data_IF_580367255182
#
_entry.id   IF_580367255182
#
_cell.length_a   1.000
_cell.length_b   1.000
_cell.length_c   1.000
_cell.angle_alpha   90.00
_cell.angle_beta   90.00
_cell.angle_gamma   90.00
#
_symmetry.space_group_name_H-M   'P 1'
#
loop_
_entity.id
_entity.type
_entity.pdbx_description
1 polymer ?
#
# COMPACT_ATOMS: atom_id res chain seq x y z
N UNK A 1 23.08 33.34 -22.02
CA UNK A 1 23.39 34.38 -21.31
C UNK A 1 24.84 34.05 -20.64
N UNK A 2 25.56 35.62 -20.71
CA UNK A 2 26.69 35.66 -20.39
C UNK A 2 27.19 37.54 -19.67
N UNK A 3 27.68 36.63 -18.99
CA UNK A 3 28.67 37.69 -17.32
C UNK A 3 30.31 37.82 -17.80
N UNK A 4 30.74 38.81 -17.68
CA UNK A 4 32.40 39.45 -17.66
C UNK A 4 32.88 38.01 -16.60
N UNK A 5 33.87 38.02 -16.55
CA UNK A 5 34.80 37.14 -15.70
C UNK A 5 36.10 38.17 -15.03
N UNK A 6 35.96 38.86 -16.26
CA UNK A 6 37.26 40.27 -15.82
C UNK A 6 36.56 41.37 -14.75
N UNK A 7 36.53 41.50 -13.61
CA UNK A 7 35.71 42.33 -12.62
C UNK A 7 37.06 43.01 -12.21
N UNK A 8 36.61 44.55 -12.42
CA UNK A 8 37.84 45.38 -12.41
C UNK A 8 37.48 46.20 -10.80
N UNK A 9 38.17 45.67 -9.87
CA UNK A 9 38.12 46.42 -8.35
C UNK A 9 39.06 47.81 -7.96
N UNK A 10 39.88 48.51 -8.93
CA UNK A 10 40.12 50.22 -9.13
C UNK A 10 39.41 50.65 -8.16
N UNK A 11 38.12 50.50 -8.69
CA UNK A 11 37.34 51.79 -8.30
C UNK A 11 35.64 51.57 -8.25
N UNK A 12 35.03 52.12 -7.94
CA UNK A 12 33.47 51.68 -7.77
C UNK A 12 33.50 52.10 -9.15
N UNK A 13 33.38 53.37 -9.80
CA UNK A 13 33.32 53.13 -11.63
C UNK A 13 33.29 52.28 -12.20
N UNK A 14 34.53 51.78 -12.01
CA UNK A 14 35.65 50.79 -12.51
C UNK A 14 34.59 49.48 -12.60
N UNK A 15 34.28 49.13 -11.41
CA UNK A 15 33.37 47.84 -11.17
C UNK A 15 32.13 47.52 -11.78
N UNK A 16 31.50 49.05 -12.09
CA UNK A 16 29.80 49.32 -12.60
C UNK A 16 30.56 49.02 -13.82
N UNK A 17 31.49 49.50 -14.50
CA UNK A 17 31.73 49.28 -16.26
C UNK A 17 31.92 47.89 -16.10
N UNK A 18 32.61 47.39 -15.61
CA UNK A 18 33.06 46.17 -15.71
C UNK A 18 31.96 44.65 -15.75
N UNK A 19 30.84 45.26 -14.83
CA UNK A 19 29.17 44.54 -15.14
C UNK A 19 29.10 44.70 -15.71
N UNK A 20 29.01 45.90 -16.62
CA UNK A 20 28.10 46.61 -17.49
C UNK A 20 28.68 46.22 -18.57
N UNK A 21 29.99 45.30 -19.26
CA UNK A 21 30.55 44.51 -20.24
C UNK A 21 29.53 43.90 -21.48
N UNK A 22 29.63 44.40 -22.69
CA UNK A 22 28.63 43.85 -23.55
C UNK A 22 29.27 42.39 -23.80
N UNK A 23 28.72 41.48 -23.90
CA UNK A 23 29.44 39.76 -24.65
C UNK A 23 29.90 40.46 -25.62
N UNK A 24 31.24 39.85 -25.91
CA UNK A 24 32.13 39.63 -26.85
C UNK A 24 31.24 38.96 -28.45
N UNK A 25 30.27 38.13 -28.39
CA UNK A 25 29.63 37.85 -29.56
C UNK A 25 28.14 38.04 -29.41
N UNK A 26 28.11 37.89 -30.72
CA UNK A 26 26.84 38.71 -31.26
C UNK A 26 25.76 37.77 -30.86
N UNK A 27 25.95 36.38 -30.69
CA UNK A 27 25.21 35.12 -29.93
C UNK A 27 24.94 35.35 -28.71
N UNK A 28 25.58 35.68 -27.76
CA UNK A 28 25.06 36.32 -26.24
C UNK A 28 24.65 37.30 -25.85
N UNK A 29 23.46 37.04 -25.12
CA UNK A 29 23.15 37.99 -24.09
C UNK A 29 23.63 38.06 -23.09
N UNK A 30 24.00 39.45 -22.09
CA UNK A 30 23.86 39.79 -20.69
C UNK A 30 23.26 39.21 -20.56
N UNK A 31 23.82 38.14 -19.02
CA UNK A 31 22.83 38.02 -17.90
C UNK A 31 22.28 38.66 -17.72
N UNK A 32 21.03 38.78 -16.92
CA UNK A 32 19.86 39.59 -16.66
C UNK A 32 20.56 39.78 -15.47
N UNK A 33 20.44 40.98 -14.27
CA UNK A 33 21.29 41.94 -13.16
C UNK A 33 20.66 40.95 -12.63
N UNK A 34 21.53 39.60 -11.61
CA UNK A 34 21.31 38.98 -10.50
C UNK A 34 21.48 39.65 -9.56
N UNK A 35 20.92 39.04 -8.14
CA UNK A 35 20.99 39.45 -6.82
C UNK A 35 21.86 40.31 -6.62
N UNK A 36 23.16 39.60 -6.84
CA UNK A 36 24.64 40.63 -6.54
C UNK A 36 24.37 41.87 -7.42
N UNK A 37 24.61 42.39 -8.26
CA UNK A 37 24.37 43.51 -8.75
C UNK A 37 24.15 44.67 -8.32
N UNK A 38 22.38 43.54 -7.94
CA UNK A 38 21.74 44.57 -7.17
C UNK A 38 21.60 44.82 -5.75
N UNK A 39 22.22 43.67 -5.18
CA UNK A 39 23.00 44.34 -3.91
C UNK A 39 23.75 45.47 -3.77
N UNK A 40 24.76 44.88 -4.64
CA UNK A 40 25.72 45.98 -4.72
C UNK A 40 25.20 47.86 -5.15
N UNK A 41 24.41 48.27 -5.97
CA UNK A 41 23.51 48.89 -5.83
C UNK A 41 22.91 49.88 -4.71
N UNK A 42 22.77 48.33 -3.78
CA UNK A 42 21.93 49.05 -2.64
C UNK A 42 22.98 49.43 -1.57
N UNK A 43 24.01 48.55 -1.53
CA UNK A 43 25.09 48.98 -0.63
C UNK A 43 25.21 50.39 -0.65
N UNK A 44 26.02 50.52 -2.42
CA UNK A 44 26.42 51.38 -2.62
C UNK A 44 25.47 53.12 -2.44
N UNK A 45 24.58 52.82 -2.26
CA UNK A 45 23.48 53.97 -2.03
C UNK A 45 23.56 54.58 -0.80
N UNK A 46 24.17 53.97 0.22
CA UNK A 46 24.70 54.52 1.72
C UNK A 46 25.89 54.99 1.65
N UNK A 47 26.42 55.98 1.96
CA UNK A 47 27.47 57.28 2.02
C UNK A 47 28.56 56.60 3.08
N UNK A 48 27.96 55.87 3.97
CA UNK A 48 28.66 55.23 5.02
C UNK A 48 29.58 53.80 4.30
N UNK A 49 29.34 53.30 3.39
CA UNK A 49 29.62 52.21 2.66
C UNK A 49 30.33 52.27 1.65
N UNK A 50 30.24 53.83 0.84
CA UNK A 50 30.72 54.39 -0.34
C UNK A 50 31.77 55.09 -0.01
N UNK A 51 32.11 55.87 1.25
CA UNK A 51 33.11 56.33 1.70
C UNK A 51 34.37 55.11 2.71
N UNK A 52 34.06 53.75 2.67
CA UNK A 52 34.96 52.96 3.21
C UNK A 52 35.19 52.20 1.48
N UNK A 53 34.35 52.32 0.60
CA UNK A 53 34.81 51.17 -0.54
C UNK A 53 35.53 52.03 -1.41
N UNK A 54 36.84 52.40 -0.92
CA UNK A 54 37.85 53.75 -1.39
C UNK A 54 39.24 52.72 -2.01
N UNK A 55 39.67 51.51 -2.01
CA UNK A 55 40.69 50.83 -2.28
C UNK A 55 40.02 49.34 -2.54
N UNK A 56 41.13 48.64 -3.49
CA UNK A 56 41.10 47.52 -4.14
C UNK A 56 40.87 46.50 -3.11
N UNK A 57 40.97 46.76 -1.81
CA UNK A 57 40.72 45.08 -1.05
C UNK A 57 39.61 45.16 -0.32
N UNK A 58 39.30 46.36 -0.04
CA UNK A 58 37.79 46.40 0.54
C UNK A 58 36.81 46.92 -0.20
N UNK A 59 36.96 46.58 -1.42
CA UNK A 59 35.81 46.72 -2.54
C UNK A 59 35.94 45.16 -3.18
N UNK A 60 36.77 44.76 -2.92
CA UNK A 60 36.66 42.82 -2.95
C UNK A 60 35.60 42.54 -1.96
N UNK A 61 36.33 43.05 -0.71
CA UNK A 61 35.34 42.55 0.10
C UNK A 61 33.70 42.52 0.10
N UNK A 62 33.39 44.01 -0.19
CA UNK A 62 32.17 44.63 -0.49
C UNK A 62 31.58 43.55 -1.57
N UNK A 63 32.20 43.41 -2.74
CA UNK A 63 31.59 42.74 -4.06
C UNK A 63 31.87 41.24 -3.83
N UNK A 64 32.80 40.32 -2.63
CA UNK A 64 32.36 39.50 -2.23
C UNK A 64 30.99 39.03 -1.50
N UNK A 65 30.85 39.96 -0.77
CA UNK A 65 29.40 40.26 0.48
C UNK A 65 28.51 40.19 -0.73
N UNK A 66 28.35 40.79 -1.77
CA UNK A 66 27.24 40.88 -2.40
C UNK A 66 27.13 39.67 -3.16
N UNK A 67 27.61 38.79 -3.44
CA UNK A 67 27.68 37.41 -3.77
C UNK A 67 27.18 36.40 -2.40
N UNK A 68 26.58 36.68 -1.37
CA UNK A 68 25.96 35.96 -0.76
C UNK A 68 24.62 35.95 -1.43
N UNK A 69 23.43 34.53 -1.10
CA UNK A 69 23.04 34.06 -1.80
C UNK A 69 21.99 34.85 -0.94
N UNK A 70 20.43 35.33 -1.35
CA UNK A 70 19.28 35.82 -0.11
C UNK A 70 18.70 34.33 -0.70
N UNK A 71 18.76 33.53 0.53
CA UNK A 71 18.01 32.21 0.75
C UNK A 71 16.43 32.50 1.03
N UNK A 72 16.44 33.37 1.64
CA UNK A 72 15.39 33.61 2.43
C UNK A 72 14.12 34.67 1.49
N UNK A 73 14.69 34.67 0.63
CA UNK A 73 14.06 36.34 -0.65
C UNK A 73 13.20 37.08 0.13
N UNK A 74 13.78 37.85 1.00
CA UNK A 74 13.07 38.75 1.75
C UNK A 74 12.99 40.19 0.54
N UNK A 75 12.30 41.19 1.76
CA UNK A 75 12.68 42.53 0.50
C UNK A 75 14.02 42.93 0.06
N UNK A 76 14.02 43.21 -0.54
CA UNK A 76 16.12 43.52 -1.19
C UNK A 76 16.69 44.49 -0.05
N UNK A 77 15.49 45.07 0.75
CA UNK A 77 16.27 46.26 1.70
C UNK A 77 16.62 45.67 3.15
N UNK A 78 16.11 44.40 3.22
CA UNK A 78 16.35 43.57 4.52
C UNK A 78 17.60 42.85 4.05
N UNK A 79 17.81 42.45 3.45
CA UNK A 79 19.00 41.84 2.91
C UNK A 79 20.23 42.92 2.67
N UNK A 80 19.77 44.13 1.94
CA UNK A 80 20.98 44.83 2.11
C UNK A 80 21.53 45.38 3.60
N UNK A 81 20.59 45.53 4.56
CA UNK A 81 20.79 46.03 5.76
C UNK A 81 21.82 44.81 6.56
N UNK A 82 21.69 43.49 6.36
CA UNK A 82 21.78 42.49 6.59
C UNK A 82 23.69 42.55 6.42
N UNK A 83 23.79 42.44 4.56
CA UNK A 83 24.99 42.56 3.90
C UNK A 83 25.92 44.21 4.51
N UNK A 84 25.52 45.62 4.96
CA UNK A 84 26.02 46.50 5.12
C UNK A 84 26.59 46.08 6.58
N UNK A 85 25.81 45.89 7.70
CA UNK A 85 26.47 45.48 8.72
C UNK A 85 27.74 44.52 8.99
N UNK A 86 27.63 42.84 7.95
CA UNK A 86 28.63 42.66 8.10
C UNK A 86 29.79 43.36 7.22
N UNK A 87 29.47 43.90 6.18
CA UNK A 87 30.40 44.86 5.32
C UNK A 87 31.29 45.60 6.65
N UNK A 88 30.50 47.04 7.14
CA UNK A 88 31.11 47.74 8.31
C UNK A 88 32.11 46.92 9.40
N UNK A 89 31.20 45.68 9.70
CA UNK A 89 32.12 45.27 10.88
C UNK A 89 33.49 44.27 10.44
N UNK A 90 33.59 44.17 8.92
CA UNK A 90 34.86 43.87 8.65
C UNK A 90 35.81 44.33 8.27
N UNK A 91 35.06 45.56 8.06
CA UNK A 91 35.95 46.74 7.82
C UNK A 91 36.45 47.57 8.75
N UNK A 92 35.86 47.41 9.90
CA UNK A 92 36.53 48.08 11.02
C UNK A 92 36.96 46.66 12.18
N UNK A 93 36.87 45.50 12.77
CA UNK A 93 36.69 44.57 13.78
C UNK A 93 37.84 43.80 12.45
N UNK A 94 37.94 43.63 11.51
CA UNK A 94 38.70 42.71 11.19
C UNK A 94 37.45 41.22 10.79
N UNK A 95 36.66 40.83 11.77
CA UNK A 95 36.25 39.86 11.76
C UNK A 95 34.58 40.06 12.26
N UNK A 96 33.60 39.63 12.22
CA UNK A 96 32.43 39.43 12.73
C UNK A 96 32.28 38.58 13.90
N UNK A 97 31.55 39.48 15.56
CA UNK A 97 31.95 38.55 16.82
C UNK A 97 30.93 37.77 17.10
N UNK A 98 31.41 36.99 17.81
CA UNK A 98 30.38 36.20 18.42
C UNK A 98 29.17 36.65 19.23
N UNK A 99 29.40 37.81 19.65
CA UNK A 99 28.43 38.20 20.43
C UNK A 99 26.99 39.01 19.42
N UNK A 100 27.76 39.23 18.27
CA UNK A 100 26.75 40.11 17.60
C UNK A 100 25.87 38.63 16.76
N UNK A 101 26.48 37.62 16.31
CA UNK A 101 26.07 36.33 15.49
C UNK A 101 25.20 35.66 16.27
N UNK A 102 25.68 35.57 17.71
CA UNK A 102 24.72 33.79 18.56
C UNK A 102 23.21 34.50 18.58
N UNK A 103 22.65 35.85 18.94
CA UNK A 103 21.24 36.00 19.14
C UNK A 103 20.96 35.72 17.92
N UNK A 104 21.52 35.97 16.66
CA UNK A 104 20.83 36.13 15.29
C UNK A 104 20.48 34.18 14.95
N UNK A 105 21.36 33.91 15.12
CA UNK A 105 21.42 31.94 14.62
C UNK A 105 20.45 31.95 16.15
N UNK A 106 20.49 31.96 17.20
CA UNK A 106 19.92 30.94 18.63
C UNK A 106 18.37 31.74 18.43
N UNK A 107 17.63 32.28 17.82
CA UNK A 107 16.58 32.67 17.55
C UNK A 107 15.77 32.05 16.65
N UNK A 108 16.42 31.21 15.71
CA UNK A 108 16.02 30.26 14.31
C UNK A 108 16.14 28.89 14.93
N UNK A 109 16.19 28.63 16.40
CA UNK A 109 16.68 27.12 16.55
C UNK A 109 15.21 26.87 17.64
N UNK A 110 14.15 27.34 16.63
CA UNK A 110 13.26 26.95 17.27
C UNK A 110 11.88 25.88 15.95
N UNK A 111 11.16 25.06 17.03
CA UNK A 111 10.47 24.15 15.79
C UNK A 111 8.92 24.64 15.86
N UNK A 112 8.69 25.52 16.50
CA UNK A 112 7.37 26.12 16.84
C UNK A 112 6.89 26.53 15.68
N UNK A 113 5.52 26.71 15.28
CA UNK A 113 4.70 27.53 14.30
C UNK A 113 4.81 26.61 12.87
N UNK A 114 3.96 26.74 12.14
CA UNK A 114 2.99 26.37 11.14
C UNK A 114 4.20 25.58 9.96
N UNK A 115 3.72 25.28 8.89
CA UNK A 115 5.11 24.91 7.86
C UNK A 115 5.41 26.50 7.24
N UNK A 116 4.39 27.46 6.93
CA UNK A 116 5.59 28.61 6.22
C UNK A 116 6.29 29.26 7.25
N UNK A 117 6.50 29.50 8.38
CA UNK A 117 7.28 29.41 9.52
C UNK A 117 8.67 28.84 9.93
N UNK A 118 8.49 27.32 9.56
CA UNK A 118 9.84 26.31 9.81
C UNK A 118 10.42 27.14 8.30
N UNK A 119 9.55 26.92 7.16
CA UNK A 119 10.39 27.40 6.06
C UNK A 119 11.35 28.33 6.15
N UNK A 120 10.70 29.77 6.42
CA UNK A 120 11.34 31.01 6.67
C UNK A 120 12.89 30.88 7.47
N UNK A 121 12.38 29.78 8.49
CA UNK A 121 13.99 30.13 9.61
C UNK A 121 14.57 28.93 8.81
N UNK A 122 14.56 27.61 8.06
CA UNK A 122 15.21 26.86 7.12
C UNK A 122 15.86 28.17 6.13
N UNK A 123 15.48 28.59 5.61
CA UNK A 123 15.92 30.14 4.56
C UNK A 123 16.72 30.68 5.31
N UNK A 124 16.81 30.96 6.65
CA UNK A 124 17.53 32.68 6.97
C UNK A 124 18.57 31.64 7.43
N UNK A 125 18.39 30.12 8.57
CA UNK A 125 19.56 29.64 8.74
C UNK A 125 21.03 28.98 7.34
N UNK A 126 20.51 28.87 6.43
CA UNK A 126 21.00 28.83 5.20
C UNK A 126 21.91 29.73 5.02
N UNK A 127 21.70 30.91 4.94
CA UNK A 127 22.78 32.27 4.69
C UNK A 127 23.82 32.02 6.17
N UNK A 128 23.49 32.38 6.94
CA UNK A 128 23.82 31.59 8.54
C UNK A 128 25.36 30.46 7.99
N UNK A 129 24.76 29.25 7.56
CA UNK A 129 25.49 28.30 7.06
C UNK A 129 26.72 28.97 6.03
N UNK A 130 25.96 29.42 4.98
CA UNK A 130 26.46 30.04 4.21
C UNK A 130 28.25 30.82 4.98
N UNK A 131 27.96 31.61 5.06
CA UNK A 131 28.45 32.58 6.03
C UNK A 131 29.77 32.12 6.93
N UNK A 132 29.09 30.89 7.76
CA UNK A 132 30.20 30.50 8.39
C UNK A 132 31.41 29.50 7.58
N UNK A 133 31.02 28.95 6.32
CA UNK A 133 32.05 28.61 5.78
C UNK A 133 32.99 30.21 5.16
N UNK A 134 33.03 30.94 5.71
CA UNK A 134 33.55 32.00 5.24
C UNK A 134 34.49 32.24 6.61
N UNK A 135 35.65 31.21 6.99
CA UNK A 135 36.32 31.24 7.95
C UNK A 135 37.12 32.42 8.45
N UNK A 136 37.58 33.62 7.20
CA UNK A 136 38.20 34.60 7.42
C UNK A 136 37.59 35.60 8.08
N UNK A 137 35.98 35.50 8.26
CA UNK A 137 34.74 36.92 8.53
C UNK A 137 34.81 36.36 9.68
N UNK A 138 34.31 35.04 10.65
CA UNK A 138 33.88 34.79 11.59
C UNK A 138 34.93 34.10 12.59
N UNK A 139 35.00 34.92 13.54
CA UNK A 139 35.15 34.55 15.40
C UNK A 139 34.96 32.80 15.08
N UNK A 140 35.74 32.14 15.45
CA UNK A 140 35.38 30.84 15.75
C UNK A 140 34.50 29.96 14.57
N UNK A 141 34.89 30.04 13.25
CA UNK A 141 33.89 29.81 12.35
C UNK A 141 33.84 28.15 12.07
N UNK A 142 34.60 27.12 13.06
CA UNK A 142 34.63 25.82 13.09
C UNK A 142 32.90 25.77 14.02
N UNK A 143 33.32 26.10 15.14
CA UNK A 143 31.65 26.37 16.21
C UNK A 143 30.49 26.60 15.47
N UNK A 144 30.68 27.81 14.32
CA UNK A 144 29.02 28.28 14.45
C UNK A 144 28.69 27.45 13.06
N UNK A 145 29.67 26.65 12.22
CA UNK A 145 29.39 26.16 10.62
C UNK A 145 28.54 24.58 11.38
N UNK A 146 29.34 24.01 12.40
CA UNK A 146 28.75 22.80 13.14
C UNK A 146 26.80 23.71 13.84
N UNK A 147 27.21 24.33 14.25
CA UNK A 147 25.98 25.27 15.33
C UNK A 147 24.81 25.12 14.46
N UNK A 148 25.20 25.85 13.15
CA UNK A 148 24.24 26.28 11.69
C UNK A 148 23.48 25.05 11.23
N UNK A 149 24.80 24.21 11.06
CA UNK A 149 24.03 22.96 10.39
C UNK A 149 23.27 22.09 11.32
N UNK A 150 23.39 22.24 12.74
CA UNK A 150 22.76 21.21 13.94
C UNK A 150 21.22 22.17 14.34
N UNK A 151 21.18 23.62 13.65
CA UNK A 151 19.76 24.05 13.39
C UNK A 151 18.80 23.53 12.10
N UNK A 152 19.76 24.03 10.96
CA UNK A 152 18.94 23.30 9.85
C UNK A 152 18.89 21.88 10.02
N UNK A 153 19.41 20.89 10.45
CA UNK A 153 19.02 19.38 10.42
C UNK A 153 17.18 19.53 11.24
N UNK A 154 17.44 20.25 11.89
CA UNK A 154 16.55 19.75 13.39
C UNK A 154 15.14 20.38 12.57
N UNK A 155 15.28 21.79 12.00
CA UNK A 155 14.44 22.52 11.01
C UNK A 155 14.15 21.64 9.49
N UNK A 156 14.46 20.95 9.15
CA UNK A 156 14.49 20.00 7.76
C UNK A 156 13.87 19.18 8.42
N UNK A 157 13.59 18.02 9.98
CA UNK A 157 13.24 17.15 10.33
C UNK A 157 11.58 17.80 10.60
N UNK A 158 11.46 18.89 11.17
CA UNK A 158 10.30 19.55 11.56
C UNK A 158 9.17 19.82 10.41
N UNK A 159 9.74 19.98 9.45
CA UNK A 159 9.68 20.80 8.23
C UNK A 159 9.07 19.73 7.34
N UNK A 160 9.66 18.29 7.36
CA UNK A 160 8.93 16.98 6.67
C UNK A 160 8.30 16.34 7.79
N UNK A 161 8.00 16.46 8.91
CA UNK A 161 6.70 16.21 9.65
C UNK A 161 5.08 17.21 9.60
N UNK A 162 5.70 18.36 9.31
CA UNK A 162 4.70 19.17 8.61
C UNK A 162 4.35 19.19 7.44
N UNK A 163 4.78 18.74 6.15
CA UNK A 163 4.62 18.41 5.30
C UNK A 163 3.35 17.35 5.09
N UNK A 164 4.17 16.01 5.99
CA UNK A 164 3.12 14.86 6.16
C UNK A 164 1.77 15.29 7.00
N UNK A 165 1.76 16.09 7.45
CA UNK A 165 -0.13 16.10 8.23
C UNK A 165 -0.18 17.47 7.56
N UNK A 166 0.30 18.32 6.22
CA UNK A 166 -0.83 19.37 5.78
C UNK A 166 -1.38 18.58 4.10
N UNK A 167 -0.59 17.38 3.54
CA UNK A 167 -1.38 16.72 3.20
C UNK A 167 -2.98 15.79 3.22
N UNK A 168 -2.67 15.51 4.62
CA UNK A 168 -3.41 14.44 5.52
C UNK A 168 -4.50 15.65 5.73
N UNK A 169 -4.70 16.04 6.33
CA UNK A 169 -5.68 17.44 5.80
C UNK A 169 -6.36 18.09 5.35
N UNK A 170 -6.11 18.37 4.26
CA UNK A 170 -6.38 18.39 2.68
C UNK A 170 -7.66 17.72 2.31
N UNK A 171 -7.02 16.32 2.39
CA UNK A 171 -7.50 14.97 1.58
C UNK A 171 -8.90 14.98 2.59
N UNK A 172 -8.49 14.71 4.36
CA UNK A 172 -9.58 15.06 5.23
C UNK A 172 -10.77 15.99 4.67
N UNK A 173 -11.02 17.10 4.80
CA UNK A 173 -11.48 18.25 5.24
C UNK A 173 -12.38 17.91 3.70
N UNK A 174 -12.08 17.44 2.49
CA UNK A 174 -12.59 17.64 1.40
C UNK A 174 -13.53 16.71 1.40
N UNK A 175 -13.57 15.21 1.73
CA UNK A 175 -14.16 13.94 2.05
C UNK A 175 -15.02 14.48 2.88
N UNK A 176 -14.83 15.12 4.07
CA UNK A 176 -15.77 14.93 5.41
C UNK A 176 -16.87 16.09 4.99
N UNK A 177 -17.10 17.26 3.88
CA UNK A 177 -17.87 18.47 3.73
C UNK A 177 -18.82 17.83 3.30
N UNK A 178 -18.56 16.46 2.31
CA UNK A 178 -19.54 15.91 1.52
C UNK A 178 -20.23 14.49 1.68
N UNK A 179 -19.60 13.79 2.85
CA UNK A 179 -20.38 12.58 3.62
C UNK A 179 -21.34 12.62 4.25
N UNK A 180 -21.74 14.55 4.72
CA UNK A 180 -22.11 14.97 5.38
C UNK A 180 -23.69 15.44 4.86
N UNK A 181 -23.56 15.88 3.33
CA UNK A 181 -24.29 16.24 2.26
C UNK A 181 -25.22 15.10 2.03
N UNK A 182 -25.35 14.03 2.18
CA UNK A 182 -26.29 12.91 1.51
C UNK A 182 -26.27 12.49 -0.25
N UNK A 183 -25.25 13.08 -0.98
CA UNK A 183 -25.35 13.53 -1.89
C UNK A 183 -24.52 12.05 -2.38
N UNK A 184 -25.31 11.49 -3.69
CA UNK A 184 -24.70 10.38 -4.17
C UNK A 184 -22.92 10.40 -4.90
N UNK A 185 -22.68 9.86 -4.14
CA UNK A 185 -20.70 9.77 -4.60
C UNK A 185 -21.00 9.10 -5.63
N UNK A 186 -20.16 9.68 -6.85
CA UNK A 186 -19.83 8.84 -8.07
C UNK A 186 -18.08 7.95 -7.55
N UNK A 187 -18.72 6.56 -7.40
CA UNK A 187 -17.77 5.71 -7.17
C UNK A 187 -17.14 4.66 -8.50
N UNK A 188 -15.57 4.89 -8.96
CA UNK A 188 -15.23 4.01 -10.20
C UNK A 188 -14.59 3.32 -9.75
N UNK A 189 -14.68 1.65 -9.67
CA UNK A 189 -13.81 0.73 -10.37
C UNK A 189 -13.28 0.06 -11.00
N UNK A 190 -12.02 0.16 -11.49
CA UNK A 190 -11.45 0.00 -12.66
C UNK A 190 -11.21 -1.63 -12.57
N UNK A 191 -10.31 -1.71 -13.79
CA UNK A 191 -9.61 -3.30 -14.08
C UNK A 191 -9.09 -3.61 -13.17
N UNK A 192 -8.40 -2.95 -12.37
CA UNK A 192 -7.18 -3.75 -11.49
C UNK A 192 -8.20 -3.63 -9.62
N UNK A 193 -9.36 -3.07 -10.04
CA UNK A 193 -9.71 -3.16 -8.69
C UNK A 193 -9.77 -1.95 -7.81
N UNK A 194 -9.05 -1.11 -8.47
CA UNK A 194 -9.10 0.22 -7.52
C UNK A 194 -10.41 0.75 -7.93
N UNK A 195 -10.59 1.42 -6.39
CA UNK A 195 -11.68 2.33 -5.71
C UNK A 195 -11.45 3.58 -6.13
N UNK A 196 -11.80 4.46 -6.88
CA UNK A 196 -11.49 6.01 -7.00
C UNK A 196 -13.34 6.69 -6.63
N UNK A 197 -13.11 7.13 -5.64
CA UNK A 197 -14.29 8.19 -5.11
C UNK A 197 -14.06 9.87 -5.23
N UNK A 198 -15.04 10.33 -6.35
CA UNK A 198 -14.42 11.61 -6.82
C UNK A 198 -13.40 12.05 -7.27
N UNK A 199 -12.99 11.08 -8.10
CA UNK A 199 -11.43 11.26 -8.49
C UNK A 199 -10.19 10.82 -7.26
N UNK A 200 -10.75 10.52 -6.61
CA UNK A 200 -9.76 9.72 -5.53
C UNK A 200 -9.66 8.47 -5.22
N UNK A 201 -8.76 8.41 -5.21
CA UNK A 201 -7.89 6.48 -4.93
C UNK A 201 -8.71 6.97 -3.14
N UNK A 202 -9.22 5.51 -3.00
CA UNK A 202 -9.32 5.10 -2.19
C UNK A 202 -9.10 4.20 -1.24
N UNK A 203 -8.82 3.12 -2.06
CA UNK A 203 -8.79 1.43 -1.97
C UNK A 203 -8.67 0.64 -2.85
N UNK A 204 -8.84 -0.71 -2.84
CA UNK A 204 -8.95 -1.93 -3.69
C UNK A 204 -10.35 -2.65 -3.13
N UNK A 205 -10.82 -3.14 -4.04
CA UNK A 205 -11.98 -4.26 -4.12
C UNK A 205 -11.45 -5.75 -4.50
N UNK A 206 -11.24 -6.33 -3.57
CA UNK A 206 -10.53 -7.60 -3.58
C UNK A 206 -11.98 -8.86 -3.65
N UNK A 207 -13.01 -8.90 -4.62
CA UNK A 207 -13.77 -10.33 -4.40
C UNK A 207 -14.90 -9.09 -4.51
N UNK A 208 -15.36 -9.47 -2.83
CA UNK A 208 -16.74 -8.76 -1.73
C UNK A 208 -15.82 -7.70 -1.22
N UNK A 209 -14.71 -7.80 -0.74
CA UNK A 209 -13.62 -6.98 0.49
C UNK A 209 -13.45 -6.12 -0.08
N UNK A 210 -14.07 -4.78 0.57
CA UNK A 210 -12.85 -3.12 -0.19
C UNK A 210 -11.89 -3.25 1.25
N UNK A 211 -10.64 -3.19 0.68
CA UNK A 211 -9.64 -3.02 1.44
C UNK A 211 -9.03 -1.48 1.37
N UNK A 212 -9.12 -0.63 2.17
CA UNK A 212 -8.80 0.85 2.37
C UNK A 212 -7.30 1.20 2.17
N UNK A 213 -6.75 2.01 1.50
CA UNK A 213 -5.76 2.77 0.82
C UNK A 213 -4.98 2.70 2.41
N UNK A 214 -3.96 1.78 2.09
CA UNK A 214 -2.88 1.77 3.23
C UNK A 214 -1.89 2.73 3.61
N UNK A 215 -2.01 3.87 2.78
CA UNK A 215 -1.76 4.95 3.05
C UNK A 215 -2.23 5.94 4.09
N UNK A 216 -3.22 5.69 4.33
CA UNK A 216 -4.52 6.62 5.38
C UNK A 216 -4.26 5.74 6.31
N UNK A 217 -4.47 6.73 7.66
CA UNK A 217 -4.49 6.18 8.89
C UNK A 217 -5.32 7.31 10.09
N UNK A 218 -5.57 6.44 11.01
CA UNK A 218 -6.57 6.99 12.15
C UNK A 218 -7.97 7.54 11.50
N UNK A 219 -8.43 8.89 11.78
CA UNK A 219 -9.88 9.39 11.45
C UNK A 219 -9.98 9.07 9.89
N UNK A 220 -8.94 9.05 9.27
CA UNK A 220 -8.86 9.32 7.60
C UNK A 220 -9.28 8.05 7.21
N UNK A 221 -9.20 6.79 7.83
CA UNK A 221 -9.09 5.50 7.28
C UNK A 221 -10.30 5.10 7.84
N UNK A 222 -10.79 5.67 8.52
CA UNK A 222 -12.38 5.22 9.21
C UNK A 222 -13.48 5.59 8.16
N UNK A 223 -13.20 7.52 7.49
CA UNK A 223 -14.18 7.97 7.05
C UNK A 223 -13.57 7.38 5.38
N UNK A 224 -12.92 7.19 5.13
CA UNK A 224 -12.35 6.35 3.59
C UNK A 224 -12.92 4.87 3.99
N UNK A 225 -13.40 4.29 4.67
CA UNK A 225 -13.82 3.26 4.96
C UNK A 225 -15.20 3.32 5.04
N UNK A 226 -15.72 4.78 5.69
CA UNK A 226 -17.27 4.48 5.42
C UNK A 226 -17.70 4.99 4.22
N UNK A 227 -16.85 5.76 3.38
CA UNK A 227 -17.08 6.72 2.03
C UNK A 227 -17.08 5.14 0.87
N UNK A 228 -16.34 4.55 1.34
CA UNK A 228 -15.73 3.44 0.28
C UNK A 228 -17.33 2.26 -0.01
N UNK A 229 -17.93 2.19 1.54
CA UNK A 229 -18.69 0.96 1.81
C UNK A 229 -19.90 1.93 1.36
N UNK A 230 -20.46 3.12 1.28
CA UNK A 230 -21.64 3.82 0.77
C UNK A 230 -21.44 3.79 -0.44
N UNK A 231 -20.59 4.29 -1.38
CA UNK A 231 -20.48 4.31 -2.46
C UNK A 231 -20.13 2.94 -3.29
N UNK A 232 -19.53 2.01 -2.92
CA UNK A 232 -19.71 0.57 -3.39
C UNK A 232 -21.03 -0.13 -3.25
N UNK A 233 -21.72 0.25 -2.83
CA UNK A 233 -22.82 -1.01 -2.23
C UNK A 233 -23.56 -1.16 -3.57
N UNK A 234 -23.91 -0.08 -4.64
CA UNK A 234 -24.65 -0.75 -5.70
C UNK A 234 -23.82 -1.58 -6.70
N UNK A 235 -22.99 -1.33 -6.96
CA UNK A 235 -21.52 -1.93 -7.07
C UNK A 235 -21.04 -3.49 -6.73
N UNK A 236 -21.47 -3.63 -5.56
CA UNK A 236 -21.04 -5.04 -4.68
C UNK A 236 -22.54 -5.66 -5.25
N UNK A 237 -23.50 -5.20 -5.04
CA UNK A 237 -24.96 -5.76 -5.28
C UNK A 237 -25.32 -6.37 -6.72
N UNK A 238 -24.46 -5.34 -7.96
CA UNK A 238 -24.69 -5.99 -8.72
C UNK A 238 -23.60 -7.13 -9.26
N UNK A 239 -22.42 -6.62 -8.41
CA UNK A 239 -21.45 -8.11 -8.50
C UNK A 239 -22.12 -9.62 -7.53
N UNK A 240 -22.54 -9.27 -6.86
CA UNK A 240 -23.48 -10.61 -6.07
C UNK A 240 -24.29 -11.39 -6.73
N UNK A 241 -25.29 -10.34 -7.68
CA UNK A 241 -26.16 -10.92 -8.53
C UNK A 241 -25.83 -11.30 -9.72
N UNK A 242 -24.30 -11.04 -10.36
CA UNK A 242 -23.45 -11.72 -11.10
C UNK A 242 -22.98 -13.23 -10.66
N UNK A 243 -22.22 -12.95 -9.97
CA UNK A 243 -22.57 -14.13 -9.22
C UNK A 243 -23.06 -15.45 -8.89
N UNK A 244 -24.17 -14.63 -8.39
CA UNK A 244 -25.34 -15.73 -8.20
C UNK A 244 -26.26 -16.03 -9.59
N UNK A 245 -25.68 -15.92 -10.45
CA UNK A 245 -25.84 -16.46 -12.19
C UNK A 245 -24.77 -16.75 -12.39
N UNK A 246 -23.82 -16.91 -11.84
CA UNK A 246 -22.35 -17.52 -12.58
C UNK A 246 -22.67 -18.75 -13.39
N UNK A 247 -22.15 -18.95 -14.63
CA UNK A 247 -21.76 -20.31 -14.81
C UNK A 247 -20.96 -21.17 -14.16
N UNK A 248 -21.09 -22.63 -14.61
CA UNK A 248 -20.11 -23.08 -13.78
C UNK A 248 -18.89 -23.28 -14.25
N UNK A 249 -18.72 -22.92 -15.50
CA UNK A 249 -16.59 -22.46 -16.22
C UNK A 249 -16.02 -21.07 -15.29
N UNK A 250 -17.10 -20.56 -14.89
CA UNK A 250 -15.87 -19.28 -14.23
C UNK A 250 -15.92 -19.19 -12.51
N UNK A 251 -16.47 -20.71 -11.86
CA UNK A 251 -16.50 -21.35 -10.53
C UNK A 251 -15.00 -22.18 -10.85
N UNK A 252 -14.01 -21.73 -10.13
CA UNK A 252 -13.46 -22.92 -9.64
C UNK A 252 -13.07 -23.06 -8.21
N UNK A 253 -12.43 -24.58 -8.07
CA UNK A 253 -12.35 -24.80 -6.73
C UNK A 253 -10.15 -25.33 -6.61
N UNK A 254 -10.06 -24.35 -5.67
CA UNK A 254 -8.52 -24.21 -5.15
C UNK A 254 -8.16 -26.12 -4.52
N UNK A 255 -6.78 -26.46 -4.26
CA UNK A 255 -6.53 -27.22 -3.82
C UNK A 255 -6.71 -26.87 -2.19
N UNK A 256 -6.70 -25.99 -1.92
CA UNK A 256 -6.89 -25.55 -0.46
C UNK A 256 -8.34 -25.10 0.10
N UNK A 257 -9.37 -25.35 -0.82
CA UNK A 257 -10.63 -25.65 -0.48
C UNK A 257 -10.98 -23.92 -0.69
N UNK A 258 -10.13 -22.98 -1.60
CA UNK A 258 -10.93 -21.63 -1.81
C UNK A 258 -11.79 -21.70 -3.19
N UNK A 259 -12.98 -21.50 -3.01
CA UNK A 259 -13.86 -21.12 -4.34
C UNK A 259 -13.67 -19.87 -4.83
N UNK A 260 -13.14 -19.93 -6.96
CA UNK A 260 -13.13 -18.72 -7.02
C UNK A 260 -13.71 -18.43 -7.81
N UNK A 261 -14.18 -16.98 -8.15
CA UNK A 261 -14.49 -16.62 -9.18
C UNK A 261 -14.51 -15.47 -10.53
N UNK A 262 -14.05 -16.31 -11.32
CA UNK A 262 -13.04 -15.66 -12.56
C UNK A 262 -11.55 -15.39 -11.43
N UNK A 263 -11.04 -14.30 -10.98
CA UNK A 263 -9.93 -13.68 -10.76
C UNK A 263 -9.96 -13.69 -8.93
N UNK A 264 -10.91 -13.51 -8.62
CA UNK A 264 -11.11 -13.53 -7.17
C UNK A 264 -11.65 -14.70 -6.19
N UNK A 265 -11.33 -14.99 -4.88
CA UNK A 265 -11.50 -15.79 -3.82
C UNK A 265 -12.76 -15.09 -3.37
N UNK A 266 -13.92 -16.15 -3.59
CA UNK A 266 -15.35 -15.60 -2.85
C UNK A 266 -15.37 -16.35 -1.64
N UNK A 267 -15.14 -17.76 -1.47
CA UNK A 267 -15.65 -18.41 -0.45
C UNK A 267 -14.56 -19.35 -0.37
N UNK A 268 -15.11 -19.77 1.04
CA UNK A 268 -13.79 -21.36 1.64
C UNK A 268 -15.08 -21.96 1.87
N UNK A 269 -14.51 -23.26 1.70
CA UNK A 269 -15.05 -24.59 2.47
C UNK A 269 -14.33 -24.87 3.81
N UNK A 270 -15.11 -25.46 4.73
CA UNK A 270 -15.37 -25.55 6.11
C UNK A 270 -15.77 -26.58 6.03
N UNK A 271 -15.45 -27.42 7.47
CA UNK A 271 -16.32 -28.60 8.11
C UNK A 271 -17.86 -28.11 8.20
N UNK A 272 -18.52 -29.03 7.40
CA UNK A 272 -19.99 -29.21 7.61
C UNK A 272 -20.79 -30.41 8.01
N UNK A 273 -21.69 -30.53 7.99
CA UNK A 273 -22.86 -31.43 8.91
C UNK A 273 -22.38 -32.67 8.28
N UNK A 274 -22.26 -32.92 7.37
CA UNK A 274 -21.79 -34.49 6.62
C UNK A 274 -20.37 -34.08 6.28
N UNK A 275 -19.59 -35.31 6.08
CA UNK A 275 -18.34 -35.92 4.92
C UNK A 275 -18.32 -34.97 3.69
N UNK A 276 -19.79 -35.49 2.98
CA UNK A 276 -19.92 -35.33 1.49
C UNK A 276 -20.65 -33.30 1.05
N UNK A 277 -20.98 -33.29 2.66
CA UNK A 277 -21.48 -31.51 2.73
C UNK A 277 -20.95 -30.53 3.49
N UNK A 278 -19.59 -29.94 3.03
CA UNK A 278 -19.09 -29.07 3.91
C UNK A 278 -19.71 -27.98 4.02
N UNK A 279 -19.43 -26.86 5.16
CA UNK A 279 -20.12 -25.52 4.67
C UNK A 279 -19.33 -24.81 3.42
N UNK A 280 -20.26 -23.86 3.31
CA UNK A 280 -19.29 -22.43 2.54
C UNK A 280 -19.69 -21.66 2.95
N UNK A 281 -18.36 -21.13 3.24
CA UNK A 281 -18.35 -19.80 4.45
C UNK A 281 -17.83 -18.65 3.47
N UNK A 282 -19.20 -17.69 2.99
CA UNK A 282 -18.91 -16.48 1.88
C UNK A 282 -18.39 -15.55 2.64
N UNK A 283 -17.20 -14.91 1.93
CA UNK A 283 -16.55 -13.74 2.55
C UNK A 283 -16.77 -12.35 2.03
N UNK A 284 -17.04 -11.15 2.67
CA UNK A 284 -17.17 -9.99 2.16
C UNK A 284 -18.63 -9.55 2.02
N UNK A 285 -19.48 -10.26 2.13
CA UNK A 285 -21.16 -9.89 1.89
C UNK A 285 -22.12 -9.34 2.80
N UNK A 286 -20.97 -8.81 4.12
CA UNK A 286 -22.11 -8.27 5.49
C UNK A 286 -23.00 -7.02 4.90
N UNK A 287 -22.48 -6.26 4.10
CA UNK A 287 -23.42 -5.22 3.19
C UNK A 287 -24.29 -5.89 2.00
N UNK A 288 -24.62 -6.91 1.56
CA UNK A 288 -25.39 -7.47 1.17
C UNK A 288 -26.87 -7.82 1.54
N UNK A 289 -27.77 -7.50 1.39
CA UNK A 289 -29.29 -7.58 1.38
C UNK A 289 -29.30 -9.86 1.65
N UNK A 290 -30.13 -9.69 2.86
CA UNK A 290 -29.97 -11.42 3.39
C UNK A 290 -30.23 -12.08 1.82
N UNK A 291 -31.47 -11.97 1.80
CA UNK A 291 -32.13 -12.60 0.05
C UNK A 291 -30.58 -13.01 -1.33
N UNK A 292 -30.22 -11.96 -1.49
CA UNK A 292 -29.60 -11.42 -2.04
C UNK A 292 -27.89 -12.74 -1.85
N UNK A 293 -27.37 -12.72 -0.50
CA UNK A 293 -26.82 -13.65 -0.39
C UNK A 293 -27.05 -15.14 -0.33
N UNK A 294 -28.31 -15.48 0.18
CA UNK A 294 -28.94 -16.69 0.26
C UNK A 294 -29.06 -17.35 -1.26
N UNK A 295 -29.48 -16.60 -2.64
CA UNK A 295 -29.18 -17.00 -3.76
C UNK A 295 -27.34 -17.07 -3.82
N UNK A 296 -26.32 -16.16 -3.43
CA UNK A 296 -24.95 -16.63 -3.79
C UNK A 296 -24.54 -17.77 -2.98
N UNK A 297 -25.00 -18.42 -1.93
CA UNK A 297 -24.78 -19.38 -1.01
C UNK A 297 -25.30 -20.72 -1.96
N UNK A 298 -26.57 -20.35 -2.47
CA UNK A 298 -27.10 -21.94 -3.00
C UNK A 298 -26.64 -21.98 -4.41
N UNK A 299 -25.93 -20.60 -5.06
CA UNK A 299 -24.88 -21.04 -6.20
C UNK A 299 -23.58 -21.85 -6.38
N UNK A 300 -23.20 -21.60 -5.13
CA UNK A 300 -21.65 -22.19 -5.06
C UNK A 300 -22.17 -23.51 -4.25
N UNK A 301 -23.36 -23.65 -3.53
CA UNK A 301 -23.62 -24.93 -2.83
C UNK A 301 -23.59 -26.01 -4.46
N UNK A 302 -24.72 -25.36 -5.16
CA UNK A 302 -24.76 -26.22 -6.54
C UNK A 302 -23.26 -26.57 -7.12
N UNK A 303 -22.49 -25.80 -6.83
CA UNK A 303 -21.17 -25.77 -7.98
C UNK A 303 -20.52 -26.75 -6.86
N UNK A 304 -20.30 -26.47 -5.65
CA UNK A 304 -19.77 -27.69 -5.17
C UNK A 304 -20.41 -28.93 -5.13
N UNK A 305 -21.39 -29.42 -5.26
CA UNK A 305 -22.39 -30.52 -5.09
C UNK A 305 -22.30 -31.11 -6.52
N UNK A 306 -22.56 -30.54 -7.38
CA UNK A 306 -22.45 -30.92 -9.04
C UNK A 306 -20.55 -31.90 -9.17
N UNK A 307 -19.74 -30.67 -9.00
CA UNK A 307 -18.67 -31.01 -8.43
C UNK A 307 -18.04 -32.58 -7.71
N UNK A 308 -18.73 -32.35 -6.59
CA UNK A 308 -18.56 -33.45 -5.54
C UNK A 308 -19.20 -34.69 -6.40
N UNK A 309 -20.36 -34.86 -6.96
CA UNK A 309 -20.95 -36.09 -8.08
C UNK A 309 -20.33 -36.38 -8.89
N UNK A 310 -19.78 -35.12 -9.99
CA UNK A 310 -18.90 -35.73 -10.89
C UNK A 310 -17.66 -36.47 -10.63
N UNK A 311 -16.81 -36.36 -9.29
CA UNK A 311 -15.66 -36.71 -8.95
C UNK A 311 -15.99 -38.07 -8.29
N UNK A 312 -16.93 -37.88 -7.02
CA UNK A 312 -17.26 -38.82 -6.63
C UNK A 312 -18.84 -39.38 -6.15
N UNK A 313 -19.21 -39.21 -7.44
CA UNK A 313 -20.10 -40.14 -8.07
C UNK A 313 -20.22 -41.28 -7.20
N UNK A 314 -19.48 -42.49 -7.28
CA UNK A 314 -19.54 -43.39 -6.53
C UNK A 314 -20.12 -43.76 -4.78
N UNK A 315 -19.17 -42.71 -4.27
CA UNK A 315 -19.20 -42.29 -3.36
C UNK A 315 -20.35 -42.12 -2.90
N UNK A 316 -21.07 -41.16 -3.55
CA UNK A 316 -22.48 -40.12 -3.31
C UNK A 316 -23.58 -41.06 -3.63
N UNK A 317 -23.93 -42.05 -4.60
CA UNK A 317 -24.13 -43.47 -4.78
C UNK A 317 -24.37 -44.17 -3.67
N UNK A 318 -23.16 -45.01 -2.84
CA UNK A 318 -23.24 -45.48 -2.01
C UNK A 318 -23.67 -45.01 -0.44
N UNK A 319 -23.50 -43.89 -0.48
CA UNK A 319 -24.69 -43.51 0.63
C UNK A 319 -26.16 -43.10 0.69
N UNK A 320 -26.18 -42.99 -1.01
CA UNK A 320 -27.65 -43.10 -1.07
C UNK A 320 -28.13 -44.14 -0.98
N UNK A 321 -27.92 -45.41 -1.45
CA UNK A 321 -28.07 -46.85 -1.49
C UNK A 321 -28.02 -47.58 0.03
N UNK A 322 -27.13 -46.86 0.83
CA UNK A 322 -27.02 -47.33 2.03
C UNK A 322 -28.63 -46.58 3.12
N UNK A 323 -28.38 -45.31 2.77
CA UNK A 323 -29.86 -44.22 3.02
C UNK A 323 -31.16 -44.51 2.79
N UNK A 324 -31.01 -45.89 1.19
CA UNK A 324 -32.56 -46.38 1.15
C UNK A 324 -33.34 -46.93 1.59
N UNK A 325 -34.28 -46.97 2.30
CA UNK A 325 -35.37 -47.91 2.94
C UNK A 325 -35.47 -48.69 2.03
N UNK A 326 -35.93 -48.62 0.56
CA UNK A 326 -36.66 -49.49 -0.51
C UNK A 326 -35.86 -51.12 -0.52
N UNK A 327 -36.53 -51.54 -1.02
CA UNK A 327 -36.19 -53.06 -1.11
C UNK A 327 -34.83 -53.23 -2.13
N UNK A 328 -34.68 -52.14 -2.85
CA UNK A 328 -33.63 -51.70 -4.12
C UNK A 328 -32.34 -51.29 -3.36
N UNK A 329 -32.65 -50.94 -1.79
CA UNK A 329 -31.66 -50.46 -1.28
C UNK A 329 -30.64 -51.65 -0.93
N UNK A 330 -29.93 -51.14 0.69
CA UNK A 330 -28.60 -52.07 0.85
C UNK A 330 -29.47 -52.13 2.38
N UNK A 331 -29.23 -53.63 2.56
CA UNK A 331 -30.16 -53.98 3.93
C UNK A 331 -28.37 -54.87 4.98
N UNK A 332 -29.35 -54.73 6.17
CA UNK A 332 -28.21 -55.62 7.43
C UNK A 332 -27.06 -54.88 7.03
N UNK A 333 -25.96 -56.46 7.13
CA UNK A 333 -24.94 -55.37 7.33
C UNK A 333 -23.59 -55.40 6.17
N UNK A 334 -24.68 -55.51 5.09
CA UNK A 334 -24.13 -54.44 3.66
C UNK A 334 -24.37 -53.26 4.09
N UNK A 335 -25.74 -52.63 4.63
CA UNK A 335 -25.92 -51.00 4.93
C UNK A 335 -24.63 -50.78 5.85
N UNK A 336 -24.31 -51.22 6.64
CA UNK A 336 -23.05 -51.08 7.69
C UNK A 336 -21.88 -51.27 7.04
N UNK A 337 -21.70 -51.87 6.20
CA UNK A 337 -20.38 -51.93 5.74
C UNK A 337 -20.38 -50.46 4.62
N UNK A 338 -21.90 -50.07 3.88
CA UNK A 338 -21.58 -48.92 3.40
C UNK A 338 -21.36 -47.72 3.62
N UNK A 339 -21.87 -47.71 4.99
CA UNK A 339 -21.55 -46.38 5.62
C UNK A 339 -20.10 -46.56 6.54
N UNK A 340 -19.44 -47.59 6.70
CA UNK A 340 -18.27 -47.44 6.98
C UNK A 340 -17.18 -47.22 6.52
N UNK A 341 -17.35 -47.72 4.84
CA UNK A 341 -16.83 -47.67 3.80
C UNK A 341 -16.99 -45.75 3.17
N UNK A 342 -18.13 -45.05 3.47
CA UNK A 342 -18.86 -43.88 2.71
C UNK A 342 -17.78 -43.06 4.37
N UNK A 343 -17.98 -43.25 5.54
CA UNK A 343 -17.17 -42.48 6.15
C UNK A 343 -15.92 -42.56 6.61
N UNK A 344 -15.01 -43.63 6.24
CA UNK A 344 -13.53 -44.16 5.46
C UNK A 344 -12.96 -43.44 4.03
N UNK A 345 -14.04 -42.38 3.46
CA UNK A 345 -13.72 -41.83 2.15
C UNK A 345 -13.17 -42.82 1.01
N UNK A 346 -14.20 -44.27 1.27
CA UNK A 346 -14.19 -44.72 0.22
C UNK A 346 -13.19 -46.02 0.15
N UNK A 347 -12.39 -46.34 1.63
CA UNK A 347 -11.67 -47.40 1.57
C UNK A 347 -11.26 -47.32 3.05
N UNK A 348 -11.03 -48.35 3.79
CA UNK A 348 -10.94 -49.10 4.80
C UNK A 348 -10.57 -50.66 4.77
N UNK A 349 -9.75 -50.91 5.88
CA UNK A 349 -9.94 -52.35 6.44
C UNK A 349 -10.53 -53.49 6.47
N UNK A 350 -10.43 -54.29 5.64
CA UNK A 350 -11.05 -55.28 6.29
C UNK A 350 -11.15 -55.98 7.88
N UNK A 351 -9.83 -56.01 8.49
CA UNK A 351 -9.47 -56.41 9.89
C UNK A 351 -10.80 -55.66 11.00
N UNK A 352 -11.41 -54.10 10.50
CA UNK A 352 -12.47 -53.65 11.04
C UNK A 352 -13.42 -54.61 10.77
N UNK A 353 -14.30 -55.61 10.37
CA UNK A 353 -15.53 -56.32 9.99
C UNK A 353 -15.45 -57.53 9.92
N UNK A 354 -14.04 -58.43 10.58
CA UNK A 354 -14.09 -59.61 11.43
C UNK A 354 -14.61 -60.41 10.25
N UNK A 355 -16.02 -61.52 10.64
CA UNK A 355 -16.16 -62.40 10.15
C UNK A 355 -18.03 -61.85 9.68
N UNK A 356 -18.32 -60.61 9.94
CA UNK A 356 -19.17 -59.77 9.32
C UNK A 356 -19.23 -60.05 7.79
N UNK A 357 -18.01 -60.10 7.38
CA UNK A 357 -18.29 -59.62 6.02
C UNK A 357 -18.49 -61.04 5.38
N UNK A 358 -17.92 -62.00 6.21
CA UNK A 358 -18.85 -63.48 5.47
C UNK A 358 -20.07 -63.87 5.22
N UNK A 359 -20.62 -62.69 6.44
CA UNK A 359 -22.25 -63.12 6.67
C UNK A 359 -22.75 -62.18 5.44
N UNK A 360 -22.67 -61.46 4.81
CA UNK A 360 -22.87 -60.88 3.78
C UNK A 360 -23.60 -62.05 2.41
N UNK A 361 -25.04 -61.65 2.77
CA UNK A 361 -25.67 -62.63 1.10
C UNK A 361 -24.61 -62.41 -0.21
N UNK A 362 -24.91 -63.17 -1.23
CA UNK A 362 -24.42 -62.80 -2.43
C UNK A 362 -25.21 -61.75 -3.29
N UNK A 363 -26.19 -61.47 -2.98
CA UNK A 363 -27.37 -60.21 -3.22
C UNK A 363 -26.80 -59.25 -2.95
N UNK A 364 -27.10 -58.86 -1.66
CA UNK A 364 -26.28 -57.93 -1.11
C UNK A 364 -24.91 -57.77 -1.55
N UNK A 365 -24.03 -58.60 -1.24
CA UNK A 365 -22.78 -58.30 -2.18
C UNK A 365 -22.74 -57.75 -3.73
N UNK A 366 -23.68 -58.34 -4.38
CA UNK A 366 -24.14 -57.56 -5.86
C UNK A 366 -24.11 -56.28 -5.19
N UNK A 367 -24.88 -56.17 -5.02
CA UNK A 367 -25.43 -54.27 -4.95
C UNK A 367 -24.08 -53.40 -4.60
N UNK A 368 -23.45 -53.84 -3.61
CA UNK A 368 -22.11 -53.19 -3.02
C UNK A 368 -21.59 -52.92 -4.45
N UNK A 369 -21.57 -54.46 -5.19
CA UNK A 369 -20.41 -53.86 -5.95
C UNK A 369 -20.98 -53.54 -7.47
N UNK A 370 -22.38 -53.27 -7.81
CA UNK A 370 -22.94 -52.25 -8.46
C UNK A 370 -22.83 -50.64 -8.21
N UNK A 371 -22.48 -50.63 -6.91
CA UNK A 371 -22.65 -49.26 -6.47
C UNK A 371 -20.77 -48.78 -6.40
N UNK A 372 -20.25 -49.84 -7.40
CA UNK A 372 -18.60 -49.30 -7.14
C UNK A 372 -17.68 -49.84 -6.26
N UNK A 373 -18.12 -50.68 -5.29
CA UNK A 373 -17.13 -51.18 -3.92
C UNK A 373 -16.80 -52.73 -4.53
N UNK A 374 -15.32 -52.49 -4.15
CA UNK A 374 -14.28 -53.92 -4.38
C UNK A 374 -14.11 -54.73 -2.89
N UNK A 375 -14.12 -55.78 -3.26
CA UNK A 375 -13.82 -56.43 -2.21
C UNK A 375 -12.24 -56.42 -1.93
N UNK A 376 -11.04 -56.23 -2.08
CA UNK A 376 -9.54 -56.67 -1.90
C UNK A 376 -9.42 -58.16 -0.82
N UNK A 377 -8.20 -57.87 -0.85
CA UNK A 377 -7.81 -59.47 0.48
C UNK A 377 -7.49 -59.00 1.17
N UNK A 378 -6.91 -57.63 1.48
CA UNK A 378 -6.81 -56.34 3.05
C UNK A 378 -7.79 -55.71 3.23
N UNK A 379 -8.61 -54.99 1.89
CA UNK A 379 -9.11 -53.80 1.99
C UNK A 379 -10.03 -53.60 1.28
N UNK A 380 -11.19 -52.98 1.64
CA UNK A 380 -12.94 -52.82 0.78
C UNK A 380 -12.58 -51.50 0.56
N UNK A 381 -12.54 -51.19 -0.79
CA UNK A 381 -12.57 -49.81 -1.59
C UNK A 381 -13.14 -49.47 -2.69
N UNK A 382 -13.34 -48.44 -3.48
CA UNK A 382 -13.64 -48.11 -4.72
C UNK A 382 -12.66 -47.18 -5.72
N UNK A 383 -12.32 -48.45 -6.79
CA UNK A 383 -10.95 -47.81 -7.71
C UNK A 383 -11.38 -46.74 -8.27
N UNK A 384 -12.67 -46.06 -8.37
CA UNK A 384 -12.77 -45.12 -9.09
C UNK A 384 -12.17 -43.72 -8.63
N UNK A 385 -12.46 -43.78 -6.99
CA UNK A 385 -12.25 -42.88 -6.51
C UNK A 385 -10.62 -42.70 -5.67
N UNK A 386 -9.78 -43.52 -6.54
CA UNK A 386 -8.59 -43.72 -6.71
C UNK A 386 -7.68 -43.04 -7.52
N UNK A 387 -8.28 -42.57 -8.60
CA UNK A 387 -7.96 -41.31 -9.84
C UNK A 387 -7.33 -40.12 -9.17
N UNK A 388 -6.65 -39.46 -10.03
CA UNK A 388 -5.79 -38.20 -9.23
C UNK A 388 -6.95 -37.33 -8.70
N UNK A 389 -7.82 -36.74 -9.71
CA UNK A 389 -9.23 -35.57 -9.59
C UNK A 389 -10.06 -36.17 -8.53
N UNK A 390 -10.59 -37.10 -8.27
CA UNK A 390 -11.02 -37.87 -7.29
C UNK A 390 -10.77 -37.70 -5.70
N UNK A 391 -9.00 -38.22 -5.75
CA UNK A 391 -7.95 -38.11 -4.65
C UNK A 391 -7.71 -37.18 -4.43
N UNK A 392 -7.48 -35.80 -4.82
CA UNK A 392 -7.33 -35.04 -4.37
C UNK A 392 -8.66 -34.03 -3.61
N UNK A 393 -9.68 -34.37 -4.33
CA UNK A 393 -10.92 -33.95 -3.78
C UNK A 393 -11.52 -34.27 -1.98
N UNK A 394 -11.30 -35.79 -1.90
CA UNK A 394 -10.76 -36.41 -1.14
C UNK A 394 -10.14 -36.27 -0.22
N UNK A 395 -9.04 -35.76 0.00
CA UNK A 395 -7.68 -35.88 0.54
C UNK A 395 -8.55 -34.25 1.09
N UNK A 396 -8.98 -33.25 0.33
CA UNK A 396 -9.60 -31.94 0.52
C UNK A 396 -10.15 -32.12 1.82
N UNK A 397 -11.48 -32.79 1.19
CA UNK A 397 -12.57 -33.21 2.63
C UNK A 397 -12.34 -33.81 4.07
N UNK A 398 -10.89 -34.42 4.03
CA UNK A 398 -10.65 -35.55 4.85
C UNK A 398 -9.85 -34.41 5.72
N UNK A 399 -9.02 -33.31 5.15
CA UNK A 399 -8.55 -32.77 5.98
C UNK A 399 -9.46 -31.65 6.63
N UNK A 400 -10.49 -31.73 6.09
CA UNK A 400 -11.69 -30.49 6.41
C UNK A 400 -12.18 -31.09 7.69
N UNK A 401 -12.73 -32.55 7.38
CA UNK A 401 -12.96 -33.55 8.54
C UNK A 401 -12.70 -33.68 9.63
N UNK A 402 -11.36 -33.55 9.27
CA UNK A 402 -10.02 -34.08 10.48
C UNK A 402 -9.78 -32.40 11.30
N UNK A 403 -10.12 -31.83 10.80
CA UNK A 403 -9.49 -29.86 10.86
C UNK A 403 -8.01 -30.24 10.92
N UNK A 404 -7.22 -30.48 9.85
CA UNK A 404 -6.23 -30.63 9.79
C UNK A 404 -5.40 -29.62 9.02
N UNK A 405 -4.37 -29.03 8.33
CA UNK A 405 -4.09 -28.17 7.55
C UNK A 405 -3.33 -28.81 6.53
N UNK A 406 -4.10 -28.38 5.15
CA UNK A 406 -4.09 -29.05 3.59
C UNK A 406 -2.74 -29.08 3.73
N UNK A 407 -1.46 -28.26 4.02
CA UNK A 407 -0.11 -28.44 3.88
C UNK A 407 0.97 -29.13 4.12
N UNK A 408 0.56 -29.65 5.32
CA UNK A 408 1.17 -30.91 6.22
C UNK A 408 0.76 -32.07 5.29
N UNK A 409 -0.03 -32.14 4.13
CA UNK A 409 -0.56 -33.20 3.57
C UNK A 409 -0.03 -33.24 1.95
N UNK A 410 0.61 -34.35 1.33
CA UNK A 410 1.19 -34.56 0.27
C UNK A 410 -0.04 -35.37 -0.34
N UNK A 411 -1.32 -35.27 -1.31
CA UNK A 411 -1.78 -35.87 -2.12
C UNK A 411 -1.03 -37.20 -2.79
N UNK A 412 -1.49 -38.42 -2.96
CA UNK A 412 -1.21 -39.36 -3.55
C UNK A 412 -0.44 -39.12 -4.83
N UNK A 413 0.50 -39.17 -5.31
CA UNK A 413 1.34 -38.96 -6.61
C UNK A 413 0.18 -39.87 -7.70
N UNK A 414 0.31 -39.54 -8.87
CA UNK A 414 -0.45 -40.34 -9.77
C UNK A 414 0.24 -41.29 -10.15
N UNK A 415 -0.40 -42.77 -10.25
CA UNK A 415 0.46 -43.33 -10.40
C UNK A 415 0.91 -44.44 -9.14
N UNK A 416 0.98 -44.03 -7.97
CA UNK A 416 0.74 -44.48 -7.14
C UNK A 416 -0.33 -45.59 -6.29
N UNK A 417 -1.66 -45.39 -7.31
CA UNK A 417 -2.90 -45.91 -6.80
C UNK A 417 -3.32 -47.02 -8.05
N UNK A 418 -2.72 -46.32 -9.33
CA UNK A 418 -3.37 -47.82 -10.33
C UNK A 418 -2.77 -48.68 -10.30
N UNK A 419 -3.98 -49.83 -10.36
CA UNK A 419 -3.00 -50.91 -10.21
C UNK A 419 -2.96 -51.18 -11.70
#
# INVERSE_FOLDING_TARGET
QWRSEQIDLSSLPALHRSLERRPPRPELQRARREADEAALHNLIAREEIRDIAKGGAALATLWELCQIPDFSKISLDQHGRLLADLYLMLMHDGRVNEAWLAPRINRLDRIDGDFDMVASRIAHIRTWTYLSHRSAWIENAPYWQERARAIEDRLSDALHEKLTQRFVDRRTATLMKRLKDDAPLLAGVNDDGEVIVEGQFIGRLLGFEFIVDPRASGVEAKSLRAAGEKALAPMLAARAAALANASADELTLGDDGAIWWRSAQVAQLKKGPTLLRPNIVVSGLADISANMRGRVEDRLTDFFTAKAEALLGPLVMLQAGANSESESGLQGLAKGVAYRVVENFGATSRTQFGDDLKKIDQTERSKLRKLGMRFGEYTLFMPALLKPAPSRLLVLLWALWNERKLNDMAAPKAGLVSL
#
